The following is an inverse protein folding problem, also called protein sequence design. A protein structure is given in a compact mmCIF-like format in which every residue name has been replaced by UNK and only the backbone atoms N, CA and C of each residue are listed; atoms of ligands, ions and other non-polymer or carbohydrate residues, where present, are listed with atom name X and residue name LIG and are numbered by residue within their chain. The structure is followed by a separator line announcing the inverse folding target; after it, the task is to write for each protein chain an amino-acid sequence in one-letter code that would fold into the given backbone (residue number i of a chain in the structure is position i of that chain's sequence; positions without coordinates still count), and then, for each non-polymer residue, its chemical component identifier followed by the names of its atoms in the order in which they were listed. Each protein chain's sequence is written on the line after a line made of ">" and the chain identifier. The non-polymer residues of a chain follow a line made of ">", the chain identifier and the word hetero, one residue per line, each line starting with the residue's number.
data_IF_828812047382
#
_entry.id   IF_828812047382
#
_cell.length_a   1.000
_cell.length_b   1.000
_cell.length_c   1.000
_cell.angle_alpha   90.00
_cell.angle_beta   90.00
_cell.angle_gamma   90.00
#
_symmetry.space_group_name_H-M   'P 1'
#
loop_
_entity.id
_entity.type
_entity.pdbx_description
1 polymer ?
#
# COMPACT_ATOMS: atom_id res chain seq x y z
N UNK A 1 -4.59 15.48 -13.53
CA UNK A 1 -5.28 13.72 -13.19
C UNK A 1 -5.63 13.06 -14.41
N UNK A 2 -4.76 12.53 -15.07
CA UNK A 2 -5.37 11.58 -15.95
C UNK A 2 -6.41 10.61 -15.45
N UNK A 3 -7.82 10.87 -16.62
CA UNK A 3 -8.86 9.74 -15.90
C UNK A 3 -9.12 8.01 -15.78
N UNK A 4 -8.96 7.30 -15.40
CA UNK A 4 -8.55 5.53 -15.63
C UNK A 4 -10.11 5.23 -16.74
N UNK A 5 -9.64 4.66 -17.87
CA UNK A 5 -10.13 4.48 -18.81
C UNK A 5 -9.50 2.95 -19.53
N UNK A 6 -8.52 2.02 -19.06
CA UNK A 6 -7.53 1.26 -19.12
C UNK A 6 -8.44 0.13 -19.78
N UNK A 7 -9.95 -0.01 -18.60
CA UNK A 7 -10.30 -1.37 -18.55
C UNK A 7 -11.88 -1.11 -19.28
N UNK A 8 -12.29 0.01 -19.36
CA UNK A 8 -13.31 0.21 -19.81
C UNK A 8 -14.00 -0.17 -21.32
N UNK A 9 -13.16 -0.66 -22.33
CA UNK A 9 -13.76 -1.72 -23.42
C UNK A 9 -13.37 -2.55 -23.41
N UNK A 10 -12.37 -3.41 -23.00
CA UNK A 10 -12.16 -4.66 -22.67
C UNK A 10 -11.87 -5.37 -21.43
N UNK A 11 -12.43 -6.21 -21.20
CA UNK A 11 -12.12 -7.17 -19.89
C UNK A 11 -10.84 -7.72 -19.99
N UNK A 12 -9.95 -7.81 -19.32
CA UNK A 12 -8.55 -8.02 -19.21
C UNK A 12 -8.69 -9.38 -18.99
N UNK A 13 -8.05 -10.41 -19.51
CA UNK A 13 -8.15 -11.88 -19.04
C UNK A 13 -8.13 -12.00 -18.04
N UNK A 14 -8.19 -13.20 -16.99
CA UNK A 14 -7.52 -13.68 -15.94
C UNK A 14 -6.35 -13.44 -15.70
N UNK A 15 -5.53 -12.79 -14.25
CA UNK A 15 -4.42 -13.43 -14.19
C UNK A 15 -3.41 -11.95 -14.97
N UNK A 16 -4.11 -11.00 -15.75
CA UNK A 16 -3.07 -10.33 -16.43
C UNK A 16 -2.50 -9.01 -15.94
N UNK A 17 -3.35 -8.74 -15.07
CA UNK A 17 -3.16 -7.11 -14.50
C UNK A 17 -1.49 -6.82 -13.93
N UNK A 18 -1.12 -6.37 -14.25
CA UNK A 18 0.57 -6.15 -13.52
C UNK A 18 0.51 -4.33 -13.85
N UNK A 19 1.00 -3.92 -12.50
CA UNK A 19 1.51 -2.42 -12.25
C UNK A 19 2.51 -2.08 -13.01
N UNK A 20 2.05 -1.90 -14.45
CA UNK A 20 2.97 -1.44 -15.61
C UNK A 20 2.89 0.62 -15.76
N UNK A 21 3.64 0.62 -16.96
CA UNK A 21 3.47 2.08 -17.18
C UNK A 21 2.04 2.84 -17.37
N UNK A 22 1.16 1.56 -18.55
CA UNK A 22 -0.04 2.59 -18.44
C UNK A 22 -0.98 2.57 -17.35
N UNK A 23 -0.97 1.87 -16.59
CA UNK A 23 -1.79 1.39 -15.19
C UNK A 23 -1.17 2.83 -14.03
N UNK A 24 0.47 3.10 -13.97
CA UNK A 24 1.20 3.72 -12.81
C UNK A 24 0.04 5.32 -14.00
N UNK A 25 0.11 5.81 -14.87
CA UNK A 25 -0.27 6.78 -15.51
C UNK A 25 -1.56 7.21 -15.08
N UNK A 26 -2.53 6.25 -14.96
CA UNK A 26 -3.79 6.82 -14.51
C UNK A 26 -3.96 5.97 -12.57
N UNK A 27 -3.14 5.73 -12.17
CA UNK A 27 -3.01 4.96 -10.89
C UNK A 27 -3.48 5.58 -9.47
N UNK A 28 -3.52 7.10 -9.86
CA UNK A 28 -4.07 7.89 -9.09
C UNK A 28 -5.84 8.03 -8.57
N UNK A 29 -5.90 8.25 -9.98
CA UNK A 29 -7.53 8.02 -10.18
C UNK A 29 -8.11 7.04 -9.95
N UNK A 30 -7.30 6.01 -10.39
CA UNK A 30 -7.97 4.72 -10.04
C UNK A 30 -8.41 3.87 -8.79
N UNK A 31 -6.98 4.16 -7.87
CA UNK A 31 -7.27 3.85 -6.36
C UNK A 31 -8.41 4.90 -5.40
N UNK A 32 -7.98 5.95 -5.89
CA UNK A 32 -9.39 6.60 -5.60
C UNK A 32 -10.89 6.25 -5.59
N UNK A 33 -10.95 5.92 -6.40
CA UNK A 33 -12.13 5.23 -7.03
C UNK A 33 -12.47 3.30 -6.76
N UNK A 34 -11.62 3.27 -6.77
CA UNK A 34 -11.30 1.68 -6.38
C UNK A 34 -11.41 1.24 -4.81
N UNK A 35 -10.95 2.38 -4.01
CA UNK A 35 -10.83 1.96 -3.04
C UNK A 35 -11.42 2.82 -1.60
N UNK A 36 -12.84 2.07 -1.48
CA UNK A 36 -13.88 2.88 -0.33
C UNK A 36 -12.72 3.63 0.66
N UNK A 37 -12.46 4.84 1.07
CA UNK A 37 -12.01 5.69 2.51
C UNK A 37 -10.43 5.91 2.74
N UNK A 38 -10.49 5.60 0.90
CA UNK A 38 -8.66 5.59 0.64
C UNK A 38 -7.86 7.07 1.39
N UNK A 39 -8.65 8.36 0.99
CA UNK A 39 -8.23 9.46 1.60
C UNK A 39 -8.21 9.72 3.19
N UNK A 40 -9.29 9.08 3.92
CA UNK A 40 -9.16 8.98 5.17
C UNK A 40 -8.61 8.19 5.64
N UNK A 41 -7.90 6.80 5.30
CA UNK A 41 -7.01 6.11 5.53
C UNK A 41 -5.07 6.52 5.21
N UNK A 42 -5.52 7.43 4.43
CA UNK A 42 -4.08 8.52 3.84
C UNK A 42 -4.21 9.10 5.21
N UNK A 43 -5.46 9.89 5.61
CA UNK A 43 -5.16 11.13 6.63
C UNK A 43 -5.03 10.14 8.67
N UNK A 44 -5.25 9.01 8.43
CA UNK A 44 -5.28 8.14 9.77
C UNK A 44 -3.92 7.67 9.81
N UNK A 45 -3.29 7.14 8.76
CA UNK A 45 -2.05 6.86 8.83
C UNK A 45 -1.32 7.98 9.17
N UNK A 46 -1.38 9.12 8.40
CA UNK A 46 -1.04 10.75 9.18
C UNK A 46 -0.60 10.54 10.81
N UNK A 47 -1.97 10.69 10.95
CA UNK A 47 -1.92 10.73 12.43
C UNK A 47 -1.44 9.69 13.51
N UNK A 48 -1.45 8.78 13.13
CA UNK A 48 -0.55 7.72 13.20
C UNK A 48 0.65 7.57 13.30
N UNK A 49 0.90 8.15 12.34
CA UNK A 49 2.76 8.45 12.16
C UNK A 49 3.16 9.51 13.25
N UNK A 50 2.57 10.89 13.27
CA UNK A 50 2.39 11.38 14.43
C UNK A 50 2.57 11.34 15.84
N UNK A 51 1.71 10.24 16.44
CA UNK A 51 1.53 9.18 17.58
C UNK A 51 2.59 8.25 18.05
N UNK A 52 2.92 7.60 17.16
CA UNK A 52 3.85 6.45 17.43
C UNK A 52 4.90 6.48 17.14
N UNK A 53 5.50 7.12 15.80
CA UNK A 53 6.94 7.29 15.11
C UNK A 53 7.91 8.24 16.49
N UNK A 54 8.91 7.21 16.51
CA UNK A 54 10.18 7.75 17.67
C UNK A 54 11.08 8.28 16.67
N UNK A 55 11.91 9.68 17.29
CA UNK A 55 12.97 10.44 16.76
C UNK A 55 14.40 9.31 16.51
N UNK A 56 14.83 9.44 15.51
CA UNK A 56 15.97 8.39 14.76
C UNK A 56 15.02 7.12 14.69
N UNK A 57 14.50 6.53 13.94
CA UNK A 57 13.53 5.53 13.93
C UNK A 57 13.49 5.84 12.43
N UNK A 58 13.30 4.69 11.70
CA UNK A 58 12.25 4.25 10.61
C UNK A 58 10.25 4.14 10.18
N UNK A 59 10.23 5.13 9.13
CA UNK A 59 8.75 4.63 9.05
C UNK A 59 8.99 3.78 7.37
N UNK A 60 8.60 2.78 7.60
CA UNK A 60 8.43 1.91 6.27
C UNK A 60 7.16 1.47 5.96
N UNK A 61 6.92 1.80 4.61
CA UNK A 61 5.39 1.81 3.98
C UNK A 61 5.77 0.77 2.48
N UNK A 62 5.04 -0.62 3.36
CA UNK A 62 5.49 -1.84 1.78
C UNK A 62 4.36 -2.13 1.15
N UNK A 63 4.62 -2.21 -0.10
CA UNK A 63 3.64 -2.08 -1.03
C UNK A 63 3.27 -0.43 -1.31
N UNK A 64 4.28 0.65 -0.93
CA UNK A 64 4.33 1.41 -1.31
C UNK A 64 3.44 2.52 -2.26
N UNK A 65 3.47 1.83 -3.49
CA UNK A 65 3.14 2.62 -4.82
C UNK A 65 4.07 3.40 -5.47
N UNK A 66 2.58 4.41 -5.42
CA UNK A 66 3.47 6.09 -5.55
C UNK A 66 3.60 7.35 -4.42
N UNK A 67 3.92 6.38 -3.30
CA UNK A 67 4.01 7.06 -1.92
C UNK A 67 3.17 7.70 -1.29
N UNK A 68 1.52 7.95 -1.39
CA UNK A 68 0.87 8.72 -0.89
C UNK A 68 0.89 8.33 0.62
N UNK A 69 1.17 7.36 0.98
CA UNK A 69 1.25 7.27 2.84
C UNK A 69 2.24 7.44 3.27
N UNK A 70 3.18 7.43 2.53
CA UNK A 70 4.69 7.84 2.66
C UNK A 70 4.25 9.69 2.79
N UNK A 71 3.61 10.16 1.73
CA UNK A 71 3.68 11.82 1.91
C UNK A 71 2.65 12.28 2.77
N UNK A 72 1.65 11.34 3.75
CA UNK A 72 0.71 11.99 4.47
C UNK A 72 1.85 11.56 6.42
N UNK A 73 2.54 10.40 6.44
CA UNK A 73 3.93 10.49 6.81
C UNK A 73 4.56 11.83 6.89
N UNK A 74 5.58 12.28 5.85
CA UNK A 74 6.31 13.01 6.04
C UNK A 74 5.86 14.72 6.67
N UNK A 75 4.35 14.63 6.19
CA UNK A 75 3.94 15.93 6.36
C UNK A 75 4.01 16.06 7.74
N UNK A 76 2.88 15.01 8.64
CA UNK A 76 2.73 14.67 10.02
C UNK A 76 4.06 14.66 10.90
N UNK A 77 5.24 14.56 10.17
CA UNK A 77 6.45 14.29 10.93
C UNK A 77 7.33 15.61 10.21
N UNK A 78 6.79 16.80 10.06
CA UNK A 78 7.64 17.68 9.39
C UNK A 78 9.19 17.99 10.34
N UNK A 79 10.19 18.09 9.87
CA UNK A 79 11.36 18.65 10.56
C UNK A 79 11.66 17.45 12.06
N UNK A 80 11.06 16.39 12.26
CA UNK A 80 12.01 15.48 12.95
C UNK A 80 12.91 14.67 11.78
N UNK A 81 13.76 14.17 12.90
CA UNK A 81 15.09 13.46 12.58
C UNK A 81 14.43 11.68 12.17
N UNK A 82 13.93 11.75 11.38
CA UNK A 82 13.36 10.40 11.01
C UNK A 82 13.59 9.90 9.69
N UNK A 83 13.68 8.39 9.10
CA UNK A 83 14.03 8.08 8.03
C UNK A 83 12.43 7.36 7.31
N UNK A 84 12.39 7.56 6.13
CA UNK A 84 11.10 7.44 5.82
C UNK A 84 11.89 6.34 4.23
N UNK A 85 11.14 5.08 4.58
CA UNK A 85 11.34 4.30 3.41
C UNK A 85 10.05 3.54 2.52
N UNK A 86 9.68 4.00 1.47
CA UNK A 86 8.83 3.45 0.65
C UNK A 86 9.86 1.76 -0.37
N UNK A 87 9.08 0.91 0.12
CA UNK A 87 9.02 -0.48 -0.92
C UNK A 87 8.36 -1.27 -1.81
N UNK A 88 8.33 -1.17 -2.70
CA UNK A 88 7.26 -2.02 -3.87
C UNK A 88 8.05 -2.75 -4.95
N UNK A 89 7.79 -3.87 -5.43
CA UNK A 89 8.08 -4.82 -6.10
C UNK A 89 7.85 -4.50 -7.80
N UNK A 90 7.05 -3.57 -7.95
CA UNK A 90 6.98 -2.88 -9.04
C UNK A 90 7.69 -1.67 -9.71
N UNK A 91 8.89 -1.93 -10.40
CA UNK A 91 9.61 -0.71 -10.99
C UNK A 91 9.07 0.55 -11.24
N UNK A 92 8.31 0.48 -12.22
CA UNK A 92 7.63 1.86 -12.89
C UNK A 92 7.22 2.62 -11.61
N UNK A 93 6.21 1.87 -10.64
CA UNK A 93 5.60 2.74 -9.51
C UNK A 93 7.13 3.21 -8.86
N UNK A 94 7.98 2.44 -8.27
CA UNK A 94 9.41 3.49 -7.39
C UNK A 94 9.82 4.31 -8.39
N UNK A 95 10.06 4.11 -9.93
CA UNK A 95 10.04 5.33 -11.01
C UNK A 95 9.40 6.64 -10.94
N UNK A 96 7.91 6.33 -10.56
CA UNK A 96 7.22 7.54 -10.67
C UNK A 96 7.21 8.08 -9.25
N UNK A 97 7.19 7.30 -8.16
CA UNK A 97 7.41 7.71 -6.63
C UNK A 97 8.61 8.50 -6.45
N UNK A 98 9.84 7.97 -7.05
CA UNK A 98 10.83 9.15 -6.57
C UNK A 98 10.82 10.52 -7.78
N UNK A 99 10.13 10.50 -9.10
CA UNK A 99 10.12 11.60 -9.81
C UNK A 99 9.00 12.36 -9.16
N UNK A 100 7.97 11.84 -8.38
CA UNK A 100 7.23 12.42 -7.61
C UNK A 100 7.31 13.54 -6.82
N UNK A 101 8.67 12.68 -5.66
CA UNK A 101 8.74 13.28 -4.36
C UNK A 101 9.76 14.29 -4.72
N UNK A 102 10.94 14.00 -5.90
CA UNK A 102 11.76 14.89 -6.41
C UNK A 102 11.51 16.18 -6.59
N UNK A 103 10.07 16.66 -7.12
CA UNK A 103 9.57 17.84 -7.15
C UNK A 103 9.47 18.09 -5.72
N UNK A 104 9.04 17.86 -4.35
CA UNK A 104 8.33 18.00 -3.45
C UNK A 104 9.32 18.13 -2.50
N UNK A 105 10.11 19.38 -2.24
CA UNK A 105 11.11 19.84 -0.73
C UNK A 105 10.17 19.62 0.73
N UNK A 106 10.15 17.79 0.97
CA UNK A 106 9.81 17.75 1.98
C UNK A 106 11.36 17.32 2.68
N UNK A 107 10.59 17.55 4.60
CA UNK A 107 11.80 17.27 5.77
C UNK A 107 11.17 16.72 6.40
N UNK A 108 11.68 15.39 6.52
CA UNK A 108 12.10 14.58 6.27
C UNK A 108 11.59 14.11 4.68
N UNK A 109 12.65 13.81 3.90
CA UNK A 109 12.36 13.20 2.45
C UNK A 109 12.29 11.67 2.26
N UNK A 110 11.31 10.98 1.68
CA UNK A 110 11.38 9.38 1.82
C UNK A 110 12.28 9.00 0.54
N UNK A 111 12.79 8.09 0.98
CA UNK A 111 13.55 6.84 -0.22
C UNK A 111 12.85 6.00 -0.38
N UNK A 112 12.80 5.56 -1.54
CA UNK A 112 12.33 4.57 -2.31
C UNK A 112 13.05 3.41 -2.91
N UNK A 113 12.48 2.14 -2.34
CA UNK A 113 13.72 0.56 -2.92
C UNK A 113 12.43 0.09 -3.65
N UNK A 114 13.34 -0.27 -5.09
CA UNK A 114 12.56 -1.40 -5.62
C UNK A 114 12.99 -2.77 -5.21
N UNK A 115 12.22 -3.57 -4.06
CA UNK A 115 12.88 -4.74 -3.75
C UNK A 115 11.20 -5.39 -3.77
N UNK A 116 11.58 -6.91 -3.44
CA UNK A 116 10.42 -7.91 -2.83
C UNK A 116 10.49 -7.85 -1.20
N UNK A 117 9.47 -7.97 -1.06
CA UNK A 117 8.75 -7.63 0.61
C UNK A 117 9.73 -9.17 1.61
N UNK A 118 9.78 -10.34 0.82
CA UNK A 118 10.33 -11.55 1.66
C UNK A 118 11.69 -11.22 1.39
N UNK A 119 12.36 -10.53 0.63
CA UNK A 119 13.80 -11.01 0.35
C UNK A 119 14.40 -9.50 1.45
N UNK A 120 13.70 -8.71 1.67
CA UNK A 120 14.00 -7.22 2.51
C UNK A 120 14.56 -7.67 3.83
N UNK A 121 15.67 -7.08 3.69
CA UNK A 121 15.89 -6.58 5.35
C UNK A 121 15.26 -5.63 5.64
N UNK A 122 14.84 -5.81 6.81
CA UNK A 122 13.80 -4.24 7.35
C UNK A 122 14.72 -3.62 8.42
N UNK A 123 14.60 -2.69 7.99
CA UNK A 123 15.04 -1.56 9.60
C UNK A 123 14.76 -1.93 10.76
N UNK A 124 15.09 -1.41 11.80
CA UNK A 124 14.80 -1.07 13.20
C UNK A 124 13.83 0.08 13.13
N UNK A 125 12.42 -0.27 12.97
CA UNK A 125 11.68 1.15 12.98
C UNK A 125 10.15 1.03 13.79
N UNK A 126 10.01 2.47 13.77
CA UNK A 126 8.92 2.64 14.68
C UNK A 126 7.24 2.97 14.02
N UNK A 127 7.48 2.60 12.66
CA UNK A 127 6.25 2.55 12.03
C UNK A 127 6.17 1.71 10.85
N UNK A 128 5.90 0.81 10.83
CA UNK A 128 5.15 -0.15 9.60
C UNK A 128 4.07 0.26 8.81
N UNK A 129 3.72 0.10 7.90
CA UNK A 129 2.67 0.63 6.65
C UNK A 129 2.50 -0.54 5.94
N UNK A 130 1.06 -1.92 5.92
CA UNK A 130 0.90 -2.11 4.76
C UNK A 130 -0.83 -1.82 4.46
N UNK A 131 -1.04 -0.98 3.65
CA UNK A 131 -2.14 -0.53 3.04
C UNK A 131 -2.49 -1.26 2.04
N UNK A 132 -3.15 -2.27 1.86
CA UNK A 132 -3.97 -3.25 0.81
C UNK A 132 -2.84 -3.55 0.11
N UNK A 133 -1.74 -4.23 1.22
CA UNK A 133 -0.61 -4.87 -0.08
C UNK A 133 -0.85 -6.16 0.48
N UNK A 134 -0.86 -7.06 1.56
CA UNK A 134 -1.35 -8.41 2.10
C UNK A 134 -1.95 -8.85 1.04
N UNK A 135 -2.72 -8.92 0.56
CA UNK A 135 -3.65 -9.31 -0.30
C UNK A 135 -2.88 -9.79 -1.90
N UNK A 136 -1.72 -9.29 -1.92
CA UNK A 136 -0.93 -9.94 -3.12
C UNK A 136 -0.19 -10.62 -2.22
N UNK A 137 0.41 -11.19 -1.55
CA UNK A 137 1.10 -11.93 -1.00
C UNK A 137 -0.26 -13.02 -0.50
N UNK A 138 1.25 -14.47 -1.18
CA UNK A 138 0.88 -15.68 -0.85
C UNK A 138 0.53 -16.37 0.29
N UNK A 139 -0.62 -16.85 1.06
CA UNK A 139 -0.95 -17.04 2.55
C UNK A 139 0.07 -17.38 3.42
N UNK A 140 0.88 -18.25 2.73
CA UNK A 140 1.86 -19.18 3.34
C UNK A 140 3.24 -18.41 3.60
N UNK A 141 3.39 -16.88 2.92
CA UNK A 141 4.01 -15.77 2.96
C UNK A 141 3.77 -14.91 4.45
N UNK A 142 2.21 -14.64 4.55
CA UNK A 142 2.16 -13.43 5.37
C UNK A 142 2.48 -13.77 6.85
N UNK A 143 2.24 -14.94 7.20
CA UNK A 143 2.80 -15.42 8.62
C UNK A 143 4.34 -14.59 8.72
N UNK A 144 5.33 -15.56 8.12
CA UNK A 144 6.37 -15.25 8.41
C UNK A 144 6.86 -13.22 7.77
N UNK A 145 6.05 -13.08 6.93
CA UNK A 145 6.48 -11.43 7.02
C UNK A 145 6.02 -10.69 8.11
N UNK A 146 4.63 -11.00 8.86
CA UNK A 146 4.57 -10.25 10.04
C UNK A 146 5.44 -10.48 11.25
N UNK A 147 6.28 -11.87 11.45
CA UNK A 147 6.60 -12.01 12.45
C UNK A 147 8.08 -11.46 11.97
N UNK A 148 8.51 -11.05 10.97
CA UNK A 148 9.88 -10.57 10.50
C UNK A 148 10.01 -8.99 10.91
N UNK A 149 8.59 -8.65 10.34
CA UNK A 149 7.65 -6.91 10.86
C UNK A 149 7.83 -6.65 12.24
N UNK A 150 7.52 -7.43 13.41
CA UNK A 150 7.24 -7.45 14.61
C UNK A 150 8.86 -7.34 15.17
N UNK A 151 10.08 -8.42 14.69
CA UNK A 151 11.15 -8.49 15.24
C UNK A 151 11.83 -7.03 14.93
N UNK A 152 11.29 -6.11 13.97
CA UNK A 152 12.45 -4.98 13.33
C UNK A 152 11.50 -3.50 14.37
N UNK A 153 10.30 -4.21 14.38
CA UNK A 153 9.74 -3.12 15.10
C UNK A 153 10.24 -2.59 16.88
N UNK A 154 10.42 -1.61 17.06
CA UNK A 154 10.79 -0.93 18.22
C UNK A 154 9.51 -0.73 18.75
N UNK A 155 9.98 -0.88 20.31
CA UNK A 155 9.33 -1.13 21.36
C UNK A 155 8.90 0.21 21.32
N UNK A 156 6.97 -0.14 22.14
CA UNK A 156 6.09 1.06 21.53
C UNK A 156 5.64 2.34 20.02
N UNK A 157 6.45 1.06 19.14
CA UNK A 157 5.90 1.42 17.68
C UNK A 157 4.82 1.26 17.04
N UNK A 158 4.51 0.90 16.06
CA UNK A 158 2.85 0.47 15.44
C UNK A 158 3.11 -0.41 14.14
N UNK A 159 2.18 -0.94 13.59
CA UNK A 159 1.43 -1.46 12.87
C UNK A 159 0.55 -0.58 12.60
N UNK A 160 0.11 -0.34 10.88
CA UNK A 160 -0.73 -0.45 10.26
C UNK A 160 -0.89 -0.81 8.94
N UNK A 161 -2.22 -1.45 9.14
CA UNK A 161 -2.68 -2.77 8.62
C UNK A 161 -3.96 -2.05 8.21
N UNK A 162 -4.32 -2.13 6.58
CA UNK A 162 -5.89 -2.02 6.19
C UNK A 162 -5.41 -2.73 4.78
N UNK A 163 -6.29 -3.61 4.92
CA UNK A 163 -7.11 -5.03 4.42
C UNK A 163 -8.49 -4.99 3.79
N UNK A 164 -8.67 -5.55 2.37
CA UNK A 164 -9.94 -6.06 2.02
C UNK A 164 -10.26 -7.40 2.85
N UNK A 165 -11.82 -7.46 3.63
CA UNK A 165 -11.59 -8.44 4.27
C UNK A 165 -12.57 -9.70 3.60
N UNK A 166 -13.05 -10.58 3.90
CA UNK A 166 -13.77 -10.97 3.01
C UNK A 166 -15.08 -11.99 4.74
N UNK A 167 -16.22 -12.26 4.55
CA UNK A 167 -16.79 -12.56 5.46
C UNK A 167 -16.89 -14.63 5.34
N UNK A 168 -16.59 -14.60 6.12
CA UNK A 168 -17.18 -16.33 6.29
C UNK A 168 -18.17 -16.65 5.92
N UNK A 169 -19.21 -15.66 5.92
CA UNK A 169 -20.51 -16.09 5.63
C UNK A 169 -21.39 -15.62 4.55
N UNK A 170 -21.51 -16.25 3.34
CA UNK A 170 -21.47 -15.73 2.07
C UNK A 170 -22.88 -15.06 1.63
N UNK A 171 -23.46 -14.39 2.80
CA UNK A 171 -24.77 -13.79 1.97
C UNK A 171 -23.65 -12.51 2.66
N UNK A 172 -23.38 -12.14 3.94
CA UNK A 172 -22.60 -10.84 4.27
C UNK A 172 -21.36 -10.49 3.48
N UNK A 173 -20.80 -11.49 2.45
CA UNK A 173 -19.90 -11.17 1.98
C UNK A 173 -20.18 -11.01 0.24
N UNK A 174 -21.50 -11.60 0.22
CA UNK A 174 -22.03 -11.50 -1.24
C UNK A 174 -22.83 -9.54 -0.52
N UNK A 175 -23.04 -9.27 0.15
CA UNK A 175 -23.87 -8.03 0.66
C UNK A 175 -22.52 -6.63 0.10
N UNK A 176 -21.69 -7.48 1.18
CA UNK A 176 -20.24 -6.52 1.71
C UNK A 176 -19.64 -6.02 -0.11
N UNK A 177 -20.11 -6.90 -0.54
CA UNK A 177 -19.33 -6.77 -2.27
C UNK A 177 -20.53 -6.19 -3.16
N UNK A 178 -21.80 -5.21 -2.67
CA UNK A 178 -22.67 -4.52 -3.27
C UNK A 178 -22.82 -3.37 -2.70
N UNK A 179 -22.19 -3.26 -1.88
CA UNK A 179 -22.07 -2.03 -0.92
C UNK A 179 -20.88 -1.21 -1.49
N UNK A 180 -19.82 -2.13 -2.46
CA UNK A 180 -18.42 -0.72 -3.09
C UNK A 180 -19.24 -0.20 -4.13
N UNK A 181 -18.96 0.92 -4.02
CA UNK A 181 -19.93 1.35 -5.18
C UNK A 181 -18.93 1.52 -6.99
N UNK A 182 -18.39 0.97 -6.84
CA UNK A 182 -17.37 0.50 -7.85
C UNK A 182 -17.36 -1.23 -8.30
N UNK A 183 -18.03 -2.46 -9.23
CA UNK A 183 -17.97 -3.24 -9.10
C UNK A 183 -16.52 -3.84 -8.79
N UNK A 184 -15.71 -3.70 -8.21
CA UNK A 184 -14.58 -4.66 -7.71
C UNK A 184 -14.45 -5.92 -8.39
N UNK A 185 -15.43 -6.43 -8.82
CA UNK A 185 -15.11 -7.98 -9.71
C UNK A 185 -14.33 -7.53 -11.10
N UNK A 186 -14.32 -6.32 -11.69
CA UNK A 186 -13.54 -6.47 -12.38
C UNK A 186 -12.24 -6.15 -12.06
N UNK A 187 -11.73 -6.03 -10.75
CA UNK A 187 -10.01 -6.44 -10.63
C UNK A 187 -10.11 -7.54 -9.89
N UNK A 188 -11.40 -8.17 -9.40
CA UNK A 188 -10.76 -8.94 -8.36
C UNK A 188 -11.21 -10.26 -9.15
N UNK A 189 -11.67 -10.66 -10.07
CA UNK A 189 -11.96 -11.92 -10.82
C UNK A 189 -10.29 -11.83 -11.24
N UNK A 190 -9.48 -11.21 -11.21
CA UNK A 190 -7.93 -11.49 -11.84
C UNK A 190 -7.05 -11.74 -10.38
N UNK A 191 -7.78 -11.57 -9.22
CA UNK A 191 -7.00 -12.75 -7.85
C UNK A 191 -8.00 -13.53 -7.66
N UNK A 192 -8.24 -14.79 -8.01
CA UNK A 192 -8.56 -15.65 -7.79
C UNK A 192 -7.54 -16.60 -6.80
N UNK A 193 -7.67 -16.27 -5.78
CA UNK A 193 -7.03 -16.84 -4.52
C UNK A 193 -7.30 -18.30 -4.77
N UNK A 194 -6.23 -18.99 -5.35
CA UNK A 194 -6.67 -20.56 -5.97
C UNK A 194 -6.43 -21.07 -3.90
N UNK A 195 -8.09 -21.54 -4.41
CA UNK A 195 -8.53 -22.76 -3.13
C UNK A 195 -7.86 -23.47 -2.68
N UNK A 196 -6.87 -23.49 -1.86
CA UNK A 196 -6.21 -24.87 -1.58
C UNK A 196 -7.16 -25.41 -0.81
N UNK A 197 -7.47 -26.66 -1.73
CA UNK A 197 -8.62 -27.54 -0.63
C UNK A 197 -7.90 -28.23 0.67
#
# INVERSE_FOLDING_TARGET
>A
MKRDTLYAETPAAPGSFRFDEAVVSVFPDMIRRSVPGYETTLALTGRLAARYVQDHSAVVDLGCSLGDSLLACAQALEGRPVTLLGVDNAAPMIAQAEARFAALALTPGPRFEHADLEALAYPSASLFILNWTLQFLPLEARGPLMARLFAALRPGGALVLSEKIRDPDPEVDALLGTLHPYDFRQYSNNFRMSRAR
#
